data_IF_402046262846
#
_entry.id   IF_402046262846
#
_cell.length_a   1.000
_cell.length_b   1.000
_cell.length_c   1.000
_cell.angle_alpha   90.00
_cell.angle_beta   90.00
_cell.angle_gamma   90.00
#
_symmetry.space_group_name_H-M   'P 1'
#
loop_
_entity.id
_entity.type
_entity.pdbx_description
1 polymer ?
#
# COMPACT_ATOMS: atom_id res chain seq x y z
N UNK A 1 28.18 -2.33 22.03
CA UNK A 1 26.58 -1.75 21.91
C UNK A 1 26.09 -1.65 20.76
N UNK A 2 25.04 -2.97 20.79
CA UNK A 2 23.81 -3.19 19.98
C UNK A 2 23.06 -2.38 19.64
N UNK A 3 23.40 -1.59 18.12
CA UNK A 3 22.10 -0.27 17.38
C UNK A 3 21.39 -1.50 16.55
N UNK A 4 19.90 -1.20 16.99
CA UNK A 4 18.60 -1.88 16.66
C UNK A 4 18.24 -0.93 15.78
N UNK A 5 19.01 -1.06 14.01
CA UNK A 5 18.41 -0.28 13.09
C UNK A 5 18.71 -0.85 11.79
N UNK A 6 18.04 -0.68 11.11
CA UNK A 6 18.16 -1.26 9.30
C UNK A 6 17.81 -0.51 8.43
N UNK A 7 18.50 -0.17 7.17
CA UNK A 7 18.30 0.91 6.14
C UNK A 7 18.49 0.27 4.78
N UNK A 8 17.66 0.42 4.40
CA UNK A 8 17.60 -0.22 3.11
C UNK A 8 16.95 0.61 1.59
N UNK A 9 17.69 0.70 0.31
CA UNK A 9 16.93 1.76 -0.71
C UNK A 9 15.88 0.81 -1.16
N UNK A 10 14.85 1.21 -1.70
CA UNK A 10 13.78 0.65 -2.30
C UNK A 10 14.03 -0.21 -3.76
N UNK A 11 15.18 0.45 -4.88
CA UNK A 11 15.83 0.01 -6.02
C UNK A 11 16.43 -0.92 -5.84
N UNK A 12 16.70 -1.51 -4.11
CA UNK A 12 18.00 -3.08 -4.05
C UNK A 12 16.85 -3.83 -3.47
N UNK A 13 15.48 -3.54 -3.32
CA UNK A 13 13.99 -4.80 -2.34
C UNK A 13 13.84 -5.04 -4.05
N UNK A 14 13.25 -6.92 -4.05
CA UNK A 14 12.44 -7.19 -5.31
C UNK A 14 11.60 -6.76 -5.10
N UNK A 15 11.17 -5.97 -6.73
CA UNK A 15 9.63 -5.50 -7.04
C UNK A 15 9.26 -6.46 -7.70
N UNK A 16 7.48 -7.12 -7.14
CA UNK A 16 7.22 -8.03 -7.79
C UNK A 16 6.11 -7.47 -8.40
N UNK A 17 5.13 -8.14 -9.31
CA UNK A 17 3.76 -7.89 -9.94
C UNK A 17 2.64 -8.63 -9.32
N UNK A 18 1.36 -8.09 -9.56
CA UNK A 18 0.71 -9.01 -9.27
C UNK A 18 0.39 -9.40 -10.80
N UNK A 19 -0.06 -11.15 -11.05
CA UNK A 19 -0.02 -11.40 -12.48
C UNK A 19 -1.58 -10.93 -12.76
N UNK A 20 -2.48 -10.75 -11.76
CA UNK A 20 -4.02 -10.31 -12.82
C UNK A 20 -3.85 -8.49 -12.87
N UNK A 21 -3.55 -7.45 -11.88
CA UNK A 21 -3.48 -6.58 -11.81
C UNK A 21 -2.49 -5.72 -12.72
N UNK A 22 -1.68 -6.36 -12.90
CA UNK A 22 -0.03 -5.50 -13.28
C UNK A 22 0.28 -5.00 -12.03
N UNK A 23 -0.19 -4.15 -11.24
CA UNK A 23 0.53 -3.33 -10.25
C UNK A 23 1.36 -3.83 -9.85
N UNK A 24 3.01 -3.23 -9.36
CA UNK A 24 4.57 -4.23 -8.52
C UNK A 24 3.96 -2.95 -7.19
N UNK A 25 4.66 -4.15 -6.41
CA UNK A 25 5.00 -4.11 -5.40
C UNK A 25 6.53 -4.44 -4.53
N UNK A 26 6.61 -3.77 -3.42
CA UNK A 26 7.91 -4.08 -2.58
C UNK A 26 7.68 -4.23 -1.37
N UNK A 27 8.12 -5.79 -0.77
CA UNK A 27 8.14 -6.14 0.72
C UNK A 27 8.90 -5.51 1.07
N UNK A 28 9.13 -4.78 2.11
CA UNK A 28 9.53 -4.03 2.97
C UNK A 28 9.89 -4.20 4.74
N UNK A 29 9.05 -5.18 5.11
CA UNK A 29 8.78 -5.61 6.05
C UNK A 29 9.57 -6.80 6.94
N UNK A 30 9.86 -7.79 5.75
CA UNK A 30 11.48 -8.41 6.46
C UNK A 30 12.55 -7.63 6.28
N UNK A 31 13.00 -7.36 4.73
CA UNK A 31 14.14 -6.75 4.81
C UNK A 31 14.64 -5.84 5.66
N UNK A 32 14.03 -4.94 6.03
CA UNK A 32 13.76 -3.89 7.10
C UNK A 32 13.80 -4.63 8.92
N UNK A 33 13.11 -5.94 8.82
CA UNK A 33 13.17 -6.57 10.23
C UNK A 33 12.17 -6.05 11.05
N UNK A 34 11.18 -5.25 10.65
CA UNK A 34 9.92 -4.96 11.26
C UNK A 34 9.04 -5.97 12.11
N UNK A 35 8.80 -5.96 13.36
CA UNK A 35 8.15 -6.37 14.04
C UNK A 35 6.47 -6.26 14.56
N UNK A 36 6.46 -4.97 14.35
CA UNK A 36 5.35 -4.15 15.13
C UNK A 36 4.93 -3.77 13.95
N UNK A 37 4.95 -3.99 13.08
CA UNK A 37 3.95 -2.91 11.90
C UNK A 37 4.81 -3.90 10.57
N UNK A 38 3.73 -3.29 9.22
CA UNK A 38 4.03 -3.85 8.04
C UNK A 38 4.20 -2.93 7.06
N UNK A 39 4.95 -2.52 6.10
CA UNK A 39 5.66 -2.02 5.43
C UNK A 39 5.84 -2.20 3.88
N UNK A 40 5.43 -2.03 3.03
CA UNK A 40 5.80 -2.31 1.57
C UNK A 40 5.10 -1.25 0.26
N UNK A 41 6.00 -0.79 -0.43
CA UNK A 41 5.82 0.05 -1.76
C UNK A 41 4.32 -0.77 -2.87
N UNK A 42 3.60 0.32 -3.49
CA UNK A 42 3.33 -0.14 -4.36
C UNK A 42 2.93 0.60 -5.29
N UNK A 43 3.80 0.09 -6.65
CA UNK A 43 3.79 1.23 -7.70
C UNK A 43 2.73 1.23 -8.93
N UNK A 44 2.00 2.28 -9.26
CA UNK A 44 0.75 2.00 -10.29
C UNK A 44 1.37 2.56 -11.67
N UNK A 45 1.25 2.11 -12.79
CA UNK A 45 1.62 2.71 -14.21
C UNK A 45 0.37 3.44 -13.98
N UNK A 46 0.15 4.18 -15.45
CA UNK A 46 -0.78 4.83 -16.07
C UNK A 46 -2.08 3.96 -15.81
N UNK A 47 -3.39 4.43 -15.59
CA UNK A 47 -4.55 3.48 -15.44
C UNK A 47 -5.10 2.70 -14.31
N UNK A 48 -3.92 1.92 -13.74
CA UNK A 48 -3.50 0.85 -13.22
C UNK A 48 -4.37 1.78 -11.58
N UNK A 49 -4.93 0.41 -10.98
CA UNK A 49 -5.49 1.00 -9.38
C UNK A 49 -5.32 -0.50 -8.44
N UNK A 50 -5.61 -0.43 -7.06
CA UNK A 50 -5.28 -1.50 -6.13
C UNK A 50 -6.61 -2.24 -6.58
N UNK A 51 -7.09 -3.48 -5.83
CA UNK A 51 -8.26 -4.33 -5.74
C UNK A 51 -9.01 -3.33 -4.59
N UNK A 52 -10.07 -2.78 -4.86
CA UNK A 52 -10.51 -2.26 -3.52
C UNK A 52 -10.80 -3.34 -2.13
N UNK A 53 -10.45 -2.65 -0.88
CA UNK A 53 -10.20 -3.32 0.11
C UNK A 53 -10.21 -2.97 1.42
N UNK A 54 -10.52 -3.55 2.75
CA UNK A 54 -10.73 -3.50 3.82
C UNK A 54 -9.64 -4.40 4.78
N UNK A 55 -9.32 -3.77 5.96
CA UNK A 55 -9.03 -4.75 6.85
C UNK A 55 -9.87 -4.85 8.33
N UNK A 56 -9.11 -5.80 8.69
CA UNK A 56 -10.27 -6.69 10.10
C UNK A 56 -9.80 -5.63 11.16
N UNK A 57 -8.51 -5.75 11.67
CA UNK A 57 -7.90 -5.24 12.78
C UNK A 57 -6.47 -4.21 12.43
N UNK A 58 -6.22 -4.07 11.19
CA UNK A 58 -4.79 -3.02 10.80
C UNK A 58 -5.08 -2.09 10.25
N UNK A 59 -4.85 -0.54 11.43
CA UNK A 59 -5.03 0.60 10.68
C UNK A 59 -3.64 0.94 9.71
N UNK A 60 -3.96 1.39 8.77
CA UNK A 60 -2.49 1.79 7.69
C UNK A 60 -2.09 3.41 7.40
N UNK A 61 -0.99 3.76 7.19
CA UNK A 61 -0.86 5.11 6.88
C UNK A 61 -0.23 5.11 5.26
N UNK A 62 -0.97 5.37 4.29
CA UNK A 62 -0.12 5.54 2.97
C UNK A 62 0.14 6.73 2.67
N UNK A 63 1.28 7.03 2.20
CA UNK A 63 2.34 7.46 1.62
C UNK A 63 2.53 8.16 -0.08
N UNK A 64 1.58 9.08 -0.40
CA UNK A 64 1.69 9.29 -1.61
C UNK A 64 3.26 9.93 -2.31
N UNK A 65 3.99 9.17 -2.75
CA UNK A 65 5.44 9.76 -2.93
C UNK A 65 5.26 10.81 -3.95
N UNK A 66 4.51 10.43 -5.04
CA UNK A 66 4.14 11.23 -6.21
C UNK A 66 2.72 12.00 -6.54
N UNK A 67 1.98 11.76 -5.30
CA UNK A 67 0.63 11.96 -5.45
C UNK A 67 0.13 10.69 -5.90
N UNK A 68 -1.55 11.25 -6.33
CA UNK A 68 -2.41 10.22 -6.76
C UNK A 68 -3.92 10.61 -6.27
N UNK A 69 -4.35 9.18 -6.76
CA UNK A 69 -5.41 9.39 -6.07
C UNK A 69 -6.07 8.36 -5.57
N UNK A 70 -6.61 8.21 -4.21
CA UNK A 70 -7.49 7.44 -3.49
C UNK A 70 -9.28 7.35 -3.51
N UNK A 71 -9.50 6.27 -3.54
CA UNK A 71 -10.98 5.55 -3.40
C UNK A 71 -11.49 5.30 -1.84
N UNK A 72 -12.29 6.16 -1.17
CA UNK A 72 -12.69 5.59 -0.08
C UNK A 72 -13.93 5.78 -0.12
N UNK A 73 -14.52 4.49 0.07
CA UNK A 73 -15.95 3.85 0.46
C UNK A 73 -16.46 4.61 -1.02
N UNK A 74 -15.84 4.94 -1.94
CA UNK A 74 -16.11 5.38 -3.39
C UNK A 74 -16.14 6.66 -3.35
N UNK A 75 -16.05 6.86 -2.91
CA UNK A 75 -15.49 8.74 -3.33
C UNK A 75 -14.17 8.90 -3.42
N UNK A 76 -13.98 9.67 -4.47
CA UNK A 76 -12.32 9.54 -4.89
C UNK A 76 -11.89 11.45 -4.33
N UNK A 77 -11.06 11.06 -3.74
CA UNK A 77 -9.94 11.85 -3.53
C UNK A 77 -8.77 12.01 -4.10
N UNK A 78 -8.19 13.00 -4.17
CA UNK A 78 -6.94 13.86 -4.74
C UNK A 78 -6.10 13.79 -3.77
N UNK A 79 -4.90 13.00 -3.78
CA UNK A 79 -3.57 13.34 -3.04
C UNK A 79 -2.36 13.59 -3.15
N UNK A 80 -1.90 14.74 -3.11
CA UNK A 80 -0.78 15.55 -3.62
C UNK A 80 0.07 14.88 -3.08
N UNK A 81 1.28 15.27 -4.19
CA UNK A 81 2.24 14.99 -4.06
C UNK A 81 3.04 14.90 -2.18
N UNK A 82 3.69 14.32 -2.00
CA UNK A 82 3.85 14.05 -0.35
C UNK A 82 2.66 14.13 0.69
N UNK A 83 1.60 13.54 0.02
CA UNK A 83 0.34 13.16 1.10
C UNK A 83 0.25 12.16 1.40
N UNK A 84 -0.10 12.37 3.34
CA UNK A 84 -0.08 11.21 3.76
C UNK A 84 -1.66 11.07 4.21
N UNK A 85 -1.86 10.04 4.60
CA UNK A 85 -3.62 9.38 4.40
C UNK A 85 -3.60 8.37 5.76
N UNK A 86 -4.23 8.44 6.67
CA UNK A 86 -4.44 7.82 7.40
C UNK A 86 -5.76 6.75 7.18
N UNK A 87 -5.73 5.54 6.96
CA UNK A 87 -6.56 4.71 6.99
C UNK A 87 -7.55 3.68 8.08
N UNK A 88 -8.48 3.73 8.91
CA UNK A 88 -8.95 2.81 9.72
C UNK A 88 -9.43 1.74 9.10
N UNK A 89 -9.53 0.21 10.02
CA UNK A 89 -9.46 -0.73 9.54
C UNK A 89 -10.62 -1.10 8.55
N UNK A 90 -11.76 -0.53 8.84
CA UNK A 90 -12.92 -1.19 8.17
C UNK A 90 -13.43 -0.20 6.49
N UNK A 91 -12.33 0.81 6.60
CA UNK A 91 -12.26 1.51 5.42
C UNK A 91 -12.66 0.85 4.45
N UNK A 92 -13.13 0.61 2.92
CA UNK A 92 -12.85 0.35 1.85
C UNK A 92 -12.04 1.57 1.14
N UNK A 93 -11.16 0.54 0.49
CA UNK A 93 -9.81 1.49 0.27
C UNK A 93 -9.49 1.60 -1.43
N UNK A 94 -9.12 2.34 -2.25
CA UNK A 94 -7.83 1.75 -3.29
C UNK A 94 -7.38 2.61 -4.11
N UNK A 95 -5.86 2.47 -4.28
CA UNK A 95 -5.27 3.58 -4.72
C UNK A 95 -5.06 3.36 -6.21
N UNK A 96 -5.57 4.61 -7.11
CA UNK A 96 -5.59 4.69 -8.48
C UNK A 96 -4.60 5.81 -9.13
N UNK A 97 -4.28 5.53 -10.40
CA UNK A 97 -2.94 6.45 -11.09
C UNK A 97 -3.76 7.09 -12.43
N UNK A 98 -4.10 7.92 -12.41
CA UNK A 98 -5.14 8.75 -13.01
C UNK A 98 -3.93 9.64 -14.20
N UNK A 99 -3.08 9.50 -13.64
CA UNK A 99 -2.26 10.28 -14.53
C UNK A 99 -1.71 9.27 -16.29
N UNK A 100 -1.94 10.07 -17.36
CA UNK A 100 -1.41 9.20 -18.67
C UNK A 100 -0.34 8.56 -18.92
N UNK A 101 0.48 9.46 -18.33
CA UNK A 101 2.27 9.05 -18.49
C UNK A 101 3.34 9.04 -17.75
N UNK A 102 2.95 9.07 -16.25
CA UNK A 102 3.64 8.66 -14.89
C UNK A 102 3.44 7.31 -14.62
N UNK A 103 4.25 7.20 -13.95
CA UNK A 103 4.24 5.90 -12.48
C UNK A 103 3.85 7.10 -11.37
N UNK A 104 3.09 6.01 -10.41
CA UNK A 104 2.95 6.83 -9.00
C UNK A 104 3.47 5.30 -7.83
N UNK A 105 4.25 6.04 -7.00
CA UNK A 105 4.65 5.18 -5.98
C UNK A 105 3.46 5.64 -4.53
N UNK A 106 3.19 4.51 -4.08
CA UNK A 106 3.27 4.35 -2.71
C UNK A 106 3.95 3.86 -1.77
N UNK A 107 3.77 4.22 -0.08
CA UNK A 107 4.76 3.57 0.70
C UNK A 107 2.94 3.45 1.73
N UNK A 108 3.38 1.78 1.91
CA UNK A 108 1.42 1.23 2.87
C UNK A 108 2.68 1.01 4.32
N UNK A 109 2.21 1.34 4.97
CA UNK A 109 2.48 1.12 6.50
C UNK A 109 0.83 0.62 7.13
N UNK A 110 1.07 -0.46 8.06
CA UNK A 110 0.07 -0.85 8.54
C UNK A 110 0.61 -2.06 9.83
N UNK A 111 -0.06 -1.27 11.49
CA UNK A 111 -0.18 -1.99 12.18
C UNK A 111 -1.57 -2.20 13.10
N UNK A 112 -1.28 -3.25 14.22
CA UNK A 112 -0.39 -4.25 14.14
C UNK A 112 -0.55 -5.15 12.98
N UNK A 113 0.57 -5.93 12.91
CA UNK A 113 0.82 -6.95 11.73
C UNK A 113 0.60 -8.25 11.80
N UNK A 114 -1.43 -8.03 11.94
CA UNK A 114 -2.12 -9.13 11.97
C UNK A 114 -1.93 -9.71 10.57
N UNK A 115 -2.55 -11.02 10.64
CA UNK A 115 -2.75 -11.93 9.37
C UNK A 115 -1.59 -12.60 8.58
N UNK A 116 -1.69 -13.43 7.62
CA UNK A 116 -0.91 -14.35 7.49
C UNK A 116 -0.67 -14.01 5.88
N UNK A 117 -0.75 -13.20 5.20
CA UNK A 117 -0.88 -12.70 3.86
C UNK A 117 0.01 -11.73 3.95
N UNK A 118 1.71 -12.45 3.76
CA UNK A 118 2.83 -11.55 3.39
C UNK A 118 2.81 -10.50 3.98
N UNK A 119 3.31 -9.09 2.98
CA UNK A 119 3.32 -7.53 3.81
C UNK A 119 1.96 -6.78 3.79
N UNK A 120 1.18 -8.00 3.24
CA UNK A 120 -0.53 -7.12 3.57
C UNK A 120 -1.12 -7.52 4.58
N UNK A 121 -0.88 -7.79 5.47
CA UNK A 121 -1.85 -8.58 6.26
C UNK A 121 -3.30 -8.85 5.96
N UNK A 122 -4.09 -9.21 7.12
CA UNK A 122 -5.39 -9.61 6.26
C UNK A 122 -6.24 -8.70 5.99
N UNK A 123 -7.27 -8.96 5.45
CA UNK A 123 -8.00 -8.00 4.85
C UNK A 123 -9.11 -8.91 3.78
N UNK A 124 -9.94 -7.32 3.86
CA UNK A 124 -11.36 -8.36 3.03
C UNK A 124 -12.07 -7.66 1.64
N UNK A 125 -12.47 -8.24 1.01
CA UNK A 125 -12.87 -7.70 -0.73
C UNK A 125 -14.23 -7.32 -0.64
N UNK A 126 -14.71 -6.32 -1.01
CA UNK A 126 -16.02 -6.02 -0.67
C UNK A 126 -16.55 -6.85 -1.87
N UNK A 127 -17.81 -7.45 -1.20
CA UNK A 127 -18.58 -8.31 -2.23
C UNK A 127 -19.15 -8.24 -3.59
N UNK A 128 -18.93 -8.45 -4.66
CA UNK A 128 -19.40 -8.12 -6.02
C UNK A 128 -21.04 -8.01 -5.83
N UNK A 129 -21.76 -6.57 -6.02
CA UNK A 129 -23.05 -6.61 -5.88
C UNK A 129 -23.81 -6.94 -7.76
N UNK A 130 -24.11 -8.16 -7.68
CA UNK A 130 -24.98 -8.46 -8.78
C UNK A 130 -26.14 -7.70 -9.01
#
# INVERSE_FOLDING_TARGET
>A
MATDFSLVRLEDVEQERFPELGNRHRKLTEPLGCTEMRVNTVTLGPGEATTPHAHERQEELYIALDGGHLDVDEIRHEVPEGGVVRLGPDVVRSVRNESQNEEQTWIMCGAPPVGTIDDFGEYTVPADDD
#
